data_IF_639537327333
#
_entry.id   IF_639537327333
#
_cell.length_a   1.000
_cell.length_b   1.000
_cell.length_c   1.000
_cell.angle_alpha   90.00
_cell.angle_beta   90.00
_cell.angle_gamma   90.00
#
_symmetry.space_group_name_H-M   'P 1'
#
loop_
_entity.id
_entity.type
_entity.pdbx_description
1 polymer ?
#
# COMPACT_ATOMS: atom_id res chain seq x y z
N UNK A 1 22.66 -44.20 57.91
CA UNK A 1 21.69 -44.26 57.04
C UNK A 1 21.63 -42.56 56.12
N UNK A 2 22.33 -42.41 54.92
CA UNK A 2 22.80 -41.20 54.04
C UNK A 2 21.23 -41.22 53.65
N UNK A 3 20.91 -39.99 53.59
CA UNK A 3 19.79 -39.14 52.84
C UNK A 3 20.19 -38.52 52.03
N UNK A 4 19.47 -39.43 50.57
CA UNK A 4 19.23 -38.92 49.10
C UNK A 4 18.74 -37.44 48.79
N UNK A 5 18.57 -36.60 48.99
CA UNK A 5 18.25 -35.26 48.04
C UNK A 5 17.94 -35.35 46.81
N UNK A 6 17.01 -35.45 46.37
CA UNK A 6 16.84 -35.66 44.90
C UNK A 6 16.12 -34.00 44.75
N UNK A 7 17.31 -33.35 43.90
CA UNK A 7 16.80 -32.41 43.14
C UNK A 7 15.83 -32.45 41.98
N UNK A 8 15.18 -32.33 41.98
CA UNK A 8 14.01 -32.03 40.80
C UNK A 8 13.97 -30.95 40.20
N UNK A 9 15.43 -30.92 39.07
CA UNK A 9 15.24 -29.62 38.08
C UNK A 9 13.65 -29.33 37.18
N UNK A 10 13.00 -28.30 37.55
CA UNK A 10 11.85 -28.02 36.62
C UNK A 10 12.68 -27.28 36.13
N UNK A 11 12.36 -27.83 34.35
CA UNK A 11 12.59 -27.00 33.24
C UNK A 11 11.51 -26.32 32.74
N UNK A 12 11.52 -24.99 33.04
CA UNK A 12 10.07 -24.76 32.47
C UNK A 12 10.72 -24.29 31.30
N UNK A 13 10.18 -24.85 30.17
CA UNK A 13 9.78 -24.64 29.04
C UNK A 13 9.23 -23.56 28.13
N UNK A 14 10.25 -22.54 28.02
CA UNK A 14 9.54 -21.22 27.72
C UNK A 14 9.15 -21.90 25.86
N UNK A 15 7.59 -21.84 25.96
CA UNK A 15 7.23 -21.73 24.88
C UNK A 15 7.20 -20.29 23.86
N UNK A 16 8.23 -20.73 23.38
CA UNK A 16 8.35 -18.78 22.32
C UNK A 16 7.12 -19.04 21.06
N UNK A 17 6.32 -18.53 21.82
CA UNK A 17 5.45 -17.85 21.10
C UNK A 17 5.51 -17.25 19.98
N UNK A 18 5.59 -17.99 18.33
CA UNK A 18 6.05 -17.32 16.85
C UNK A 18 5.09 -15.96 17.02
N UNK A 19 6.19 -14.90 16.75
CA UNK A 19 5.74 -13.67 17.04
C UNK A 19 5.16 -13.38 15.12
N UNK A 20 3.58 -12.61 15.37
CA UNK A 20 3.55 -12.31 13.31
C UNK A 20 3.13 -11.03 13.60
N UNK A 21 3.76 -10.22 12.72
CA UNK A 21 3.24 -8.96 12.12
C UNK A 21 2.18 -9.27 10.71
N UNK A 22 1.02 -8.37 10.82
CA UNK A 22 0.27 -8.33 9.81
C UNK A 22 0.98 -7.25 9.00
N UNK A 23 1.06 -7.15 7.50
CA UNK A 23 0.99 -5.91 6.66
C UNK A 23 0.14 -5.76 5.76
N UNK A 24 -0.59 -4.86 5.71
CA UNK A 24 -1.26 -3.94 4.89
C UNK A 24 -0.91 -3.33 3.79
N UNK A 25 -1.42 -3.28 2.39
CA UNK A 25 -1.32 -2.24 1.07
C UNK A 25 -2.39 -1.86 0.73
N UNK A 26 -2.91 -0.53 0.46
CA UNK A 26 -3.72 0.08 -0.30
C UNK A 26 -3.47 1.57 -0.22
N UNK A 27 -4.38 1.38 -1.62
CA UNK A 27 -4.36 2.80 -2.52
C UNK A 27 -5.63 3.10 -1.92
N UNK A 28 -5.78 4.60 -1.06
CA UNK A 28 -6.93 4.91 -0.34
C UNK A 28 -7.96 6.25 -1.04
N UNK A 29 -7.41 6.11 -2.50
CA UNK A 29 -8.64 7.09 -3.55
C UNK A 29 -7.98 8.81 -2.74
N UNK A 30 -7.21 8.97 -3.09
CA UNK A 30 -7.14 10.68 -3.01
C UNK A 30 -7.33 11.03 -1.77
N UNK A 31 -6.62 10.85 -0.65
CA UNK A 31 -6.52 11.37 0.33
C UNK A 31 -6.10 12.69 0.84
N UNK A 32 -6.30 13.89 0.39
CA UNK A 32 -5.74 15.27 0.59
C UNK A 32 -6.55 16.17 1.88
N UNK A 33 -5.76 16.58 2.14
CA UNK A 33 -6.71 18.00 3.01
C UNK A 33 -7.26 19.19 1.77
N UNK A 34 -7.40 20.46 2.65
CA UNK A 34 -8.25 21.49 2.22
C UNK A 34 -7.46 22.29 1.94
N UNK A 35 -6.53 22.26 2.07
CA UNK A 35 -5.60 23.76 1.54
C UNK A 35 -4.47 23.34 0.53
N UNK A 36 -4.45 24.87 -0.05
CA UNK A 36 -3.43 24.63 -1.47
C UNK A 36 -1.45 24.24 -1.13
N UNK A 37 -1.24 23.67 -1.86
CA UNK A 37 -0.05 23.31 -1.73
C UNK A 37 1.24 23.98 -2.55
N UNK A 38 1.28 24.79 -2.31
CA UNK A 38 2.63 25.80 -3.16
C UNK A 38 3.40 24.88 -4.38
N UNK A 39 3.03 25.44 -5.48
CA UNK A 39 3.56 24.82 -6.26
C UNK A 39 3.40 22.84 -7.06
N UNK A 40 1.70 22.63 -6.49
CA UNK A 40 1.13 21.70 -6.94
C UNK A 40 -0.49 21.71 -7.46
N UNK A 41 -0.77 20.81 -8.51
CA UNK A 41 -2.22 20.68 -9.18
C UNK A 41 -2.67 20.32 -8.33
N UNK A 42 -3.37 20.71 -7.39
CA UNK A 42 -4.29 20.02 -6.33
C UNK A 42 -5.79 20.47 -5.83
N UNK A 43 -6.20 21.61 -7.07
CA UNK A 43 -6.90 22.32 -6.90
C UNK A 43 -7.88 21.64 -7.13
N UNK A 44 -8.22 20.39 -7.38
CA UNK A 44 -9.81 19.53 -7.59
C UNK A 44 -10.13 19.12 -6.06
N UNK A 45 -9.09 19.27 -5.49
CA UNK A 45 -9.40 18.72 -3.90
C UNK A 45 -9.45 20.41 -2.80
N UNK A 46 -9.63 21.28 -3.01
CA UNK A 46 -9.85 22.65 -2.39
C UNK A 46 -11.54 22.46 -2.22
N UNK A 47 -12.17 23.51 -1.66
CA UNK A 47 -13.19 24.06 -0.92
C UNK A 47 -13.31 24.69 -2.15
N UNK A 48 -15.08 24.45 -3.00
CA UNK A 48 -15.35 25.20 -4.11
C UNK A 48 -15.28 26.72 -4.00
N UNK A 49 -15.62 27.47 -2.89
CA UNK A 49 -15.33 28.83 -2.82
C UNK A 49 -13.45 29.07 -2.32
N UNK A 50 -12.92 28.70 -2.71
CA UNK A 50 -10.89 28.88 -2.35
C UNK A 50 -11.02 29.05 -3.71
N UNK A 51 -10.15 30.69 -3.19
CA UNK A 51 -9.90 31.65 -4.31
C UNK A 51 -9.40 31.11 -5.75
N UNK A 52 -8.16 29.77 -5.09
CA UNK A 52 -7.46 29.64 -6.44
C UNK A 52 -7.71 28.71 -7.47
N UNK A 53 -9.39 28.03 -6.86
CA UNK A 53 -9.90 26.95 -7.63
C UNK A 53 -9.87 26.89 -8.71
N UNK A 54 -11.00 27.79 -8.86
CA UNK A 54 -11.24 28.05 -10.51
C UNK A 54 -10.14 28.33 -11.40
N UNK A 55 -9.43 29.33 -11.13
CA UNK A 55 -8.46 29.76 -11.94
C UNK A 55 -7.28 28.36 -12.12
N UNK A 56 -6.97 27.98 -10.80
CA UNK A 56 -6.07 26.73 -10.79
C UNK A 56 -6.30 24.99 -11.86
N UNK A 57 -7.63 24.91 -11.75
CA UNK A 57 -8.43 23.87 -12.04
C UNK A 57 -8.40 24.23 -13.68
N UNK A 58 -8.69 25.11 -14.14
CA UNK A 58 -8.44 25.79 -15.43
C UNK A 58 -7.35 25.83 -16.15
N UNK A 59 -6.62 26.19 -15.56
CA UNK A 59 -4.80 26.17 -16.23
C UNK A 59 -4.40 25.13 -15.83
N UNK A 60 -4.87 23.76 -14.82
CA UNK A 60 -3.55 22.74 -14.96
C UNK A 60 -4.25 21.29 -15.07
N UNK A 61 -5.58 21.43 -15.10
CA UNK A 61 -6.45 20.30 -15.53
C UNK A 61 -6.72 20.32 -17.43
N UNK A 62 -6.23 18.64 -17.64
CA UNK A 62 -6.52 18.40 -18.41
C UNK A 62 -8.37 18.47 -19.21
N UNK A 63 -8.56 18.96 -20.37
CA UNK A 63 -9.93 18.91 -20.77
C UNK A 63 -10.46 18.22 -20.22
N UNK A 64 -10.75 16.73 -20.41
CA UNK A 64 -11.15 15.53 -19.86
C UNK A 64 -11.61 15.65 -18.34
N UNK A 65 -10.70 16.65 -17.30
CA UNK A 65 -10.96 16.44 -15.75
C UNK A 65 -11.18 18.07 -15.64
N UNK A 66 -11.31 19.12 -16.36
CA UNK A 66 -11.56 20.10 -16.01
C UNK A 66 -12.99 20.14 -15.25
N UNK A 67 -14.03 19.59 -15.76
CA UNK A 67 -15.33 19.20 -14.94
C UNK A 67 -15.52 18.99 -13.75
N UNK A 68 -14.89 17.75 -13.59
CA UNK A 68 -14.40 17.29 -12.28
C UNK A 68 -13.62 18.08 -11.35
N UNK A 69 -12.48 18.82 -11.64
CA UNK A 69 -11.93 19.85 -11.17
C UNK A 69 -12.91 20.82 -10.24
N UNK A 70 -13.52 21.37 -11.02
CA UNK A 70 -14.57 22.46 -10.90
C UNK A 70 -15.74 22.48 -9.81
N UNK A 71 -16.32 20.81 -10.06
CA UNK A 71 -17.59 20.27 -9.48
C UNK A 71 -17.18 19.76 -8.38
N UNK A 72 -15.77 19.51 -8.00
CA UNK A 72 -15.53 19.10 -6.45
C UNK A 72 -15.56 19.77 -5.52
N UNK A 73 -16.29 19.71 -4.42
CA UNK A 73 -16.12 20.59 -3.54
C UNK A 73 -15.50 20.16 -2.08
N UNK A 74 -14.16 20.27 -2.34
CA UNK A 74 -13.42 19.44 -0.97
C UNK A 74 -13.27 20.24 0.27
N UNK A 75 -14.24 19.97 1.31
CA UNK A 75 -14.43 20.82 2.10
C UNK A 75 -14.13 19.72 3.47
N UNK A 76 -13.46 20.47 4.57
CA UNK A 76 -13.41 19.75 5.83
C UNK A 76 -14.37 18.97 6.69
N UNK A 77 -15.43 19.40 6.04
CA UNK A 77 -16.43 18.27 6.54
C UNK A 77 -16.68 16.86 5.64
N UNK A 78 -16.62 17.16 4.28
CA UNK A 78 -16.14 15.66 3.01
C UNK A 78 -14.48 15.19 3.76
N UNK A 79 -13.59 15.78 4.48
CA UNK A 79 -12.27 14.79 4.88
C UNK A 79 -12.63 14.30 5.83
N UNK A 80 -13.29 14.98 6.82
CA UNK A 80 -13.74 14.00 7.92
C UNK A 80 -14.95 12.55 7.85
N UNK A 81 -15.74 12.74 6.69
CA UNK A 81 -16.31 11.39 6.31
C UNK A 81 -15.42 10.57 5.66
N UNK A 82 -14.36 10.66 5.01
CA UNK A 82 -13.47 10.20 4.55
C UNK A 82 -12.41 9.34 5.52
N UNK A 83 -12.31 10.38 6.64
CA UNK A 83 -11.44 9.79 7.84
C UNK A 83 -12.44 8.43 8.59
N UNK A 84 -13.85 9.00 8.88
CA UNK A 84 -15.07 8.16 9.06
C UNK A 84 -14.84 6.88 8.49
N UNK A 85 -14.97 7.00 6.86
CA UNK A 85 -14.93 5.78 6.46
C UNK A 85 -13.88 4.73 6.61
N UNK A 86 -12.88 5.38 6.54
CA UNK A 86 -11.22 4.63 6.77
C UNK A 86 -11.35 4.19 7.84
N UNK A 87 -12.00 4.52 9.37
CA UNK A 87 -11.87 4.24 10.22
C UNK A 87 -13.09 2.91 10.63
N UNK A 88 -13.98 3.21 10.15
CA UNK A 88 -15.42 2.43 9.94
C UNK A 88 -14.74 1.04 9.22
N UNK A 89 -13.98 1.20 8.35
CA UNK A 89 -13.55 -0.03 7.71
C UNK A 89 -12.60 -0.68 8.33
N UNK A 90 -11.60 0.15 9.03
CA UNK A 90 -10.74 -0.84 10.43
C UNK A 90 -11.08 -0.96 11.67
N UNK A 91 -12.43 -0.82 11.54
CA UNK A 91 -12.87 -1.01 13.07
C UNK A 91 -13.74 -2.57 12.63
N UNK A 92 -14.16 -3.01 11.90
CA UNK A 92 -14.25 -4.27 10.91
C UNK A 92 -13.01 -5.36 11.33
N UNK A 93 -12.18 -4.93 10.61
CA UNK A 93 -10.54 -5.78 10.90
C UNK A 93 -10.86 -6.51 12.40
N UNK A 94 -10.46 -7.50 12.32
CA UNK A 94 -10.76 -8.89 13.12
C UNK A 94 -9.15 -8.57 14.53
N UNK A 95 -7.88 -8.40 13.63
CA UNK A 95 -7.14 -7.34 14.27
C UNK A 95 -6.48 -6.17 13.27
N UNK A 96 -5.87 -4.93 13.91
CA UNK A 96 -5.47 -4.29 13.11
C UNK A 96 -3.79 -4.46 12.33
N UNK A 97 -3.52 -3.96 11.37
CA UNK A 97 -2.49 -4.64 10.87
C UNK A 97 -1.26 -3.78 11.78
N UNK A 98 -0.08 -4.13 11.70
CA UNK A 98 1.04 -3.25 12.41
C UNK A 98 1.48 -2.37 11.43
N UNK A 99 1.83 -3.04 10.43
CA UNK A 99 2.27 -1.59 9.30
C UNK A 99 0.99 -1.39 8.06
N UNK A 100 0.79 -0.52 7.98
CA UNK A 100 -0.55 0.33 6.86
C UNK A 100 1.08 0.72 5.82
N UNK A 101 0.75 0.33 4.62
CA UNK A 101 1.31 0.99 3.43
C UNK A 101 -0.20 1.80 2.67
N UNK A 102 0.26 3.02 2.28
CA UNK A 102 -0.77 3.77 1.52
C UNK A 102 -0.21 4.42 0.37
N UNK A 103 -1.05 4.59 -0.49
CA UNK A 103 -0.95 5.45 -1.32
C UNK A 103 -1.72 6.43 -1.66
N UNK A 104 -2.00 7.74 -2.70
CA UNK A 104 -2.44 8.61 -2.77
C UNK A 104 -3.09 9.31 -1.71
N UNK A 105 -1.97 9.45 -0.83
CA UNK A 105 -1.89 10.50 0.23
C UNK A 105 -1.16 11.49 -0.33
N UNK A 106 -1.94 12.72 0.46
CA UNK A 106 -0.74 14.23 0.14
C UNK A 106 0.36 14.64 0.63
N UNK A 107 0.07 14.63 2.27
CA UNK A 107 0.98 15.23 2.56
C UNK A 107 1.32 14.45 4.03
N UNK A 108 1.97 14.79 4.89
CA UNK A 108 2.10 14.47 6.26
C UNK A 108 1.28 14.58 7.35
N UNK A 109 0.28 16.19 7.38
CA UNK A 109 -0.48 16.07 8.38
C UNK A 109 -1.58 15.38 7.98
N UNK A 110 -2.20 15.16 6.97
CA UNK A 110 -3.31 14.05 6.59
C UNK A 110 -2.70 12.54 6.85
N UNK A 111 -1.72 12.54 6.99
CA UNK A 111 -0.90 10.98 7.14
C UNK A 111 -1.08 10.61 8.90
N UNK A 112 -0.70 11.37 9.46
CA UNK A 112 -0.85 11.76 11.19
C UNK A 112 -2.19 11.98 11.64
N UNK A 113 -2.76 12.63 10.79
CA UNK A 113 -4.66 12.82 11.48
C UNK A 113 -5.02 11.54 11.26
N UNK A 114 -4.70 10.81 10.37
CA UNK A 114 -5.19 9.50 10.01
C UNK A 114 -4.72 8.11 11.04
N UNK A 115 -3.30 8.54 11.17
CA UNK A 115 -2.39 7.25 12.04
C UNK A 115 -3.03 7.97 13.70
N UNK A 116 -3.57 9.44 13.83
CA UNK A 116 -4.00 9.36 15.18
C UNK A 116 -5.80 8.80 15.60
N UNK A 117 -6.43 8.94 14.14
CA UNK A 117 -7.72 8.70 14.04
C UNK A 117 -7.58 6.71 14.16
N UNK A 118 -7.16 6.22 13.62
CA UNK A 118 -7.21 5.12 13.65
C UNK A 118 -5.80 4.35 14.93
N UNK A 119 -5.23 5.02 16.00
CA UNK A 119 -4.56 4.64 16.62
C UNK A 119 -3.15 3.82 16.63
N UNK A 120 -2.63 4.50 15.59
CA UNK A 120 -1.02 4.16 15.40
C UNK A 120 -0.10 5.20 15.82
N UNK A 121 1.32 4.67 16.21
CA UNK A 121 2.06 5.92 17.03
C UNK A 121 2.92 6.12 16.12
N UNK A 122 3.12 5.52 14.75
CA UNK A 122 3.90 5.89 13.82
C UNK A 122 3.34 6.10 12.84
N UNK A 123 3.96 7.34 11.93
CA UNK A 123 3.46 8.00 10.46
C UNK A 123 4.66 8.33 9.81
N UNK A 124 5.07 8.07 8.47
CA UNK A 124 5.97 8.45 7.45
C UNK A 124 5.60 8.78 5.92
N UNK A 125 5.82 9.41 5.36
CA UNK A 125 5.51 9.89 4.21
C UNK A 125 6.88 9.94 2.91
N UNK A 126 7.07 10.01 1.91
CA UNK A 126 7.82 10.08 0.96
C UNK A 126 8.60 11.92 0.90
N UNK A 127 9.85 11.60 1.00
CA UNK A 127 9.90 12.99 0.88
C UNK A 127 9.56 14.01 -0.30
N UNK A 128 9.14 13.72 -1.41
CA UNK A 128 8.09 14.60 -2.74
C UNK A 128 7.47 13.31 -2.82
N UNK A 129 6.22 14.33 -3.40
CA UNK A 129 5.27 13.60 -4.45
C UNK A 129 5.19 14.32 -5.90
N UNK A 130 3.86 13.91 -6.41
CA UNK A 130 3.83 13.94 -7.86
C UNK A 130 3.58 15.38 -8.32
N UNK A 131 3.35 15.49 -9.53
CA UNK A 131 2.90 17.20 -9.41
C UNK A 131 1.10 17.61 -9.08
N UNK A 132 0.46 16.68 -8.47
CA UNK A 132 -0.80 16.43 -8.11
C UNK A 132 -0.58 17.00 -6.80
N UNK A 133 0.77 16.56 -5.98
CA UNK A 133 0.68 16.42 -4.66
C UNK A 133 0.60 15.06 -4.35
N UNK A 134 0.38 14.04 -4.90
CA UNK A 134 0.29 13.02 -4.50
C UNK A 134 1.52 11.90 -4.25
N UNK A 135 1.45 11.49 -2.55
CA UNK A 135 2.67 10.58 -2.20
C UNK A 135 2.39 9.31 -2.06
N UNK A 136 3.00 8.46 -1.18
CA UNK A 136 3.21 7.09 -0.59
C UNK A 136 3.49 7.09 1.03
N UNK A 137 3.36 6.58 2.23
CA UNK A 137 3.07 6.76 3.40
C UNK A 137 2.96 5.43 4.23
N UNK A 138 3.47 5.46 5.47
CA UNK A 138 3.33 3.90 6.08
C UNK A 138 2.93 4.37 7.14
N UNK A 139 1.94 3.66 8.09
CA UNK A 139 1.49 4.36 9.74
C UNK A 139 1.92 2.65 9.91
N UNK A 140 2.58 2.77 11.36
CA UNK A 140 2.57 1.85 11.78
C UNK A 140 2.74 1.78 13.28
N UNK A 141 2.33 0.62 14.10
CA UNK A 141 2.53 0.19 15.58
C UNK A 141 3.79 -0.31 15.87
N UNK A 142 4.70 0.41 16.66
CA UNK A 142 6.25 -0.96 17.00
C UNK A 142 5.16 -1.28 18.34
N UNK A 143 5.64 -2.81 18.26
CA UNK A 143 5.64 -4.37 18.87
C UNK A 143 6.89 -4.59 19.34
N UNK A 144 6.83 -5.74 20.48
CA UNK A 144 7.59 -6.39 20.80
C UNK A 144 8.11 -7.09 19.45
N UNK A 145 9.32 -6.84 19.14
CA UNK A 145 9.93 -7.05 17.59
C UNK A 145 10.08 -6.69 17.09
N UNK A 146 8.91 -5.85 16.77
CA UNK A 146 9.22 -4.28 15.80
C UNK A 146 9.53 -3.70 15.57
N UNK A 147 10.81 -2.88 15.39
CA UNK A 147 11.36 -1.60 15.38
C UNK A 147 11.21 -0.96 14.18
N UNK A 148 10.77 0.62 13.97
CA UNK A 148 11.14 1.52 12.77
C UNK A 148 12.92 1.85 12.90
N UNK A 149 13.39 1.97 12.05
CA UNK A 149 14.66 2.26 11.85
C UNK A 149 15.00 3.74 11.04
N UNK A 150 14.50 3.54 9.76
CA UNK A 150 14.85 5.03 9.06
C UNK A 150 13.52 4.78 7.74
N UNK A 151 13.71 6.07 6.43
CA UNK A 151 12.65 5.96 5.59
C UNK A 151 13.91 6.39 4.85
N UNK A 152 14.16 6.11 3.42
CA UNK A 152 14.45 6.40 2.15
C UNK A 152 13.75 7.02 1.10
N UNK A 153 13.60 8.19 0.47
CA UNK A 153 13.19 8.29 -1.17
C UNK A 153 14.09 8.21 -1.78
N UNK A 154 13.44 7.53 -3.25
CA UNK A 154 14.43 7.66 -4.21
C UNK A 154 13.88 7.83 -5.34
N UNK A 155 14.64 8.56 -6.56
CA UNK A 155 14.04 8.97 -7.88
C UNK A 155 14.10 7.98 -8.85
N UNK A 156 12.84 7.38 -9.65
CA UNK A 156 13.65 6.66 -11.17
C UNK A 156 13.98 6.78 -11.85
N UNK A 157 14.07 8.50 -12.30
CA UNK A 157 14.40 9.38 -12.86
C UNK A 157 14.61 10.03 -12.91
N UNK A 158 16.16 10.93 -13.57
CA UNK A 158 15.99 12.63 -12.94
C UNK A 158 15.64 13.04 -14.00
N UNK A 159 15.31 13.94 -13.35
CA UNK A 159 14.61 15.05 -13.66
C UNK A 159 12.99 15.17 -14.29
N UNK A 160 12.40 14.36 -13.70
CA UNK A 160 10.88 14.28 -13.67
C UNK A 160 10.53 13.94 -12.29
N UNK A 161 9.47 14.62 -12.36
CA UNK A 161 8.28 14.99 -11.09
C UNK A 161 7.33 13.70 -10.48
N UNK A 162 8.30 12.51 -10.86
CA UNK A 162 7.27 11.18 -10.85
C UNK A 162 7.35 10.78 -9.18
N UNK A 163 6.64 10.41 -8.93
CA UNK A 163 6.46 9.70 -7.43
C UNK A 163 7.61 8.95 -7.34
N UNK A 164 8.30 9.09 -5.99
CA UNK A 164 9.12 8.09 -5.49
C UNK A 164 9.08 6.43 -5.28
N UNK A 165 10.03 5.84 -5.30
CA UNK A 165 9.63 4.63 -4.44
C UNK A 165 10.27 4.96 -3.15
N UNK A 166 9.44 4.58 -2.10
CA UNK A 166 9.36 4.67 -0.53
C UNK A 166 9.76 4.05 0.09
N UNK A 167 11.50 3.99 0.66
CA UNK A 167 11.73 2.52 1.57
C UNK A 167 11.56 3.19 3.00
N UNK A 168 10.84 1.88 3.49
CA UNK A 168 10.64 1.92 4.97
C UNK A 168 11.29 0.81 6.06
N UNK A 169 12.26 0.97 6.39
CA UNK A 169 13.50 0.42 7.21
C UNK A 169 12.88 -0.10 8.06
N UNK A 170 12.53 -1.52 8.81
CA UNK A 170 12.09 -2.05 10.26
C UNK A 170 13.26 -2.60 10.65
N UNK A 171 13.10 -3.38 11.54
CA UNK A 171 14.00 -4.26 12.66
C UNK A 171 12.79 -4.98 13.01
N UNK A 172 12.60 -6.45 12.68
CA UNK A 172 11.91 -7.27 13.24
C UNK A 172 12.73 -8.64 13.43
N UNK A 173 12.29 -9.33 14.69
CA UNK A 173 12.65 -10.21 15.54
C UNK A 173 14.26 -10.18 15.46
N UNK A 174 14.81 -9.32 15.31
CA UNK A 174 16.65 -8.62 15.09
C UNK A 174 16.95 -9.37 14.08
N UNK A 175 15.75 -9.32 12.37
CA UNK A 175 16.71 -9.37 10.90
C UNK A 175 15.85 -8.45 10.53
N UNK A 176 16.26 -7.35 9.40
CA UNK A 176 16.14 -6.27 8.49
C UNK A 176 15.28 -6.33 8.10
N UNK A 177 14.23 -5.54 8.26
CA UNK A 177 13.17 -5.81 7.14
C UNK A 177 12.96 -5.10 6.37
N UNK A 178 12.86 -4.34 5.03
CA UNK A 178 12.66 -3.23 4.34
C UNK A 178 11.16 -3.11 3.16
N UNK A 179 10.44 -2.36 3.20
CA UNK A 179 9.05 -1.75 2.69
C UNK A 179 9.88 -1.58 1.71
N UNK A 180 9.44 -1.15 0.87
CA UNK A 180 9.40 -0.33 -0.48
C UNK A 180 7.86 -0.29 -0.91
N UNK A 181 7.41 1.07 -0.82
CA UNK A 181 6.20 1.69 -1.05
C UNK A 181 6.09 2.01 -2.54
N UNK A 182 5.39 1.45 -3.37
CA UNK A 182 5.49 2.27 -4.96
C UNK A 182 4.03 2.50 -4.93
N UNK A 183 4.29 3.67 -5.59
CA UNK A 183 2.62 4.10 -6.68
C UNK A 183 3.25 4.55 -8.02
N UNK A 184 3.00 3.33 -9.15
CA UNK A 184 3.75 3.66 -10.33
C UNK A 184 2.23 4.62 -11.08
N UNK A 185 3.26 5.03 -12.22
CA UNK A 185 2.32 6.03 -13.17
C UNK A 185 1.50 5.12 -14.32
N UNK A 186 0.10 5.57 -13.95
CA UNK A 186 -0.82 4.83 -14.59
C UNK A 186 -0.82 4.71 -15.87
N UNK A 187 -2.03 4.06 -17.40
CA UNK A 187 -1.83 4.04 -18.11
C UNK A 187 -1.00 3.87 -19.29
N UNK A 188 0.15 3.13 -19.30
CA UNK A 188 1.77 3.19 -19.89
C UNK A 188 1.21 1.57 -20.18
N UNK A 189 1.58 1.63 -21.62
CA UNK A 189 1.68 -0.01 -22.48
C UNK A 189 3.25 -0.38 -22.15
N UNK A 190 3.50 -1.23 -21.46
CA UNK A 190 4.76 -1.88 -21.60
C UNK A 190 5.16 -2.53 -22.83
N UNK A 191 6.07 -2.39 -23.36
CA UNK A 191 6.97 -2.79 -24.50
C UNK A 191 8.62 -3.51 -23.77
N UNK A 192 8.90 -2.80 -22.84
CA UNK A 192 9.95 -3.04 -22.54
C UNK A 192 9.74 -3.56 -20.74
N UNK A 193 10.99 -3.70 -20.09
CA UNK A 193 10.92 -3.57 -18.59
C UNK A 193 10.63 -1.78 -17.65
N UNK A 194 9.83 -1.80 -16.70
CA UNK A 194 9.38 -0.71 -16.14
C UNK A 194 10.96 0.23 -15.72
N UNK A 195 10.57 1.60 -16.26
CA UNK A 195 12.13 1.82 -15.46
C UNK A 195 12.05 1.92 -14.13
N UNK A 196 10.65 1.92 -13.38
CA UNK A 196 10.93 1.52 -11.80
C UNK A 196 10.89 0.37 -11.09
N UNK A 197 11.11 -0.49 -11.65
CA UNK A 197 11.41 -1.93 -12.04
C UNK A 197 12.97 -1.64 -11.73
N UNK A 198 13.49 -1.33 -12.85
CA UNK A 198 15.10 -1.40 -12.78
C UNK A 198 15.61 -0.31 -12.00
N UNK A 199 15.45 0.68 -11.29
CA UNK A 199 15.50 1.44 -10.89
C UNK A 199 15.27 0.87 -8.79
N UNK A 200 14.40 -0.15 -8.90
CA UNK A 200 13.85 -0.62 -7.38
C UNK A 200 15.44 -1.97 -7.25
N UNK A 201 14.93 -2.36 -8.31
CA UNK A 201 16.13 -3.48 -8.24
C UNK A 201 17.38 -3.07 -8.09
N UNK A 202 18.27 -2.08 -8.84
CA UNK A 202 19.75 -1.68 -8.52
C UNK A 202 19.70 -1.12 -6.87
N UNK A 203 18.53 -0.50 -6.37
CA UNK A 203 18.55 0.16 -4.70
C UNK A 203 18.16 -1.35 -3.86
N UNK A 204 17.79 -2.05 -4.30
CA UNK A 204 17.73 -3.83 -3.10
C UNK A 204 19.15 -3.89 -3.78
N UNK A 205 19.69 -4.00 -4.33
CA UNK A 205 21.33 -4.99 -4.69
C UNK A 205 22.38 -3.87 -3.96
N UNK A 206 22.08 -2.44 -3.40
CA UNK A 206 22.54 -1.24 -3.21
C UNK A 206 22.68 -1.94 -1.95
N UNK A 207 21.29 -1.45 -1.14
CA UNK A 207 21.12 -1.95 0.52
C UNK A 207 21.64 -3.11 0.40
N UNK A 208 21.79 -4.52 -0.50
CA UNK A 208 22.07 -6.09 0.02
C UNK A 208 23.29 -5.87 0.38
N UNK A 209 24.29 -5.13 -0.81
CA UNK A 209 25.45 -5.12 -0.69
C UNK A 209 26.31 -4.28 0.71
N UNK A 210 25.40 -3.24 1.21
CA UNK A 210 25.87 -2.89 2.51
C UNK A 210 25.74 -3.35 3.83
N UNK A 211 25.26 -4.61 3.34
CA UNK A 211 24.62 -5.21 4.98
C UNK A 211 25.34 -6.64 4.77
N UNK A 212 25.81 -7.29 5.96
CA UNK A 212 26.17 -8.63 6.23
C UNK A 212 25.46 -9.96 5.42
N UNK A 213 24.25 -9.62 5.70
CA UNK A 213 23.15 -10.67 5.52
C UNK A 213 21.93 -9.60 4.48
N UNK A 214 21.24 -10.04 3.59
CA UNK A 214 21.03 -9.25 2.60
C UNK A 214 19.14 -9.02 3.52
N UNK A 215 18.88 -7.66 3.44
CA UNK A 215 17.51 -7.14 4.20
C UNK A 215 16.01 -8.29 3.28
N UNK A 216 15.22 -8.64 4.71
CA UNK A 216 14.18 -9.13 3.94
C UNK A 216 13.08 -8.15 3.35
N UNK A 217 13.42 -8.02 1.83
CA UNK A 217 12.43 -7.34 1.01
C UNK A 217 11.06 -7.51 1.00
N UNK A 218 10.62 -6.17 0.38
CA UNK A 218 8.89 -6.69 0.74
C UNK A 218 8.75 -5.01 -0.34
N UNK A 219 8.38 -5.61 -1.50
CA UNK A 219 7.93 -4.08 -2.62
C UNK A 219 6.42 -4.41 -2.69
N UNK A 220 5.66 -3.19 -2.45
CA UNK A 220 4.59 -3.03 -2.26
C UNK A 220 3.70 -2.07 -2.54
N UNK A 221 2.26 -2.04 -2.91
CA UNK A 221 1.85 -1.04 -3.22
C UNK A 221 0.99 -0.96 -4.29
N UNK A 222 0.38 0.22 -4.81
CA UNK A 222 -0.31 0.55 -6.49
C UNK A 222 0.77 0.70 -7.53
N UNK A 223 0.98 -0.91 -8.06
CA UNK A 223 2.16 -0.68 -9.62
C UNK A 223 1.53 -0.34 -10.57
N UNK A 224 0.02 0.06 -10.43
CA UNK A 224 -0.49 0.40 -11.82
C UNK A 224 -0.19 -0.31 -13.47
N UNK A 225 0.68 -2.12 -13.17
CA UNK A 225 0.41 -2.37 -14.46
C UNK A 225 -0.61 -3.41 -14.42
N UNK A 226 -1.20 -3.31 -16.38
CA UNK A 226 -2.31 -3.94 -16.61
C UNK A 226 -1.38 -5.73 -16.33
N UNK A 227 -2.66 -6.66 -16.42
CA UNK A 227 -2.17 -8.14 -16.14
C UNK A 227 -1.50 -8.56 -17.50
N UNK A 228 -1.84 -8.31 -18.28
CA UNK A 228 -0.82 -8.38 -20.06
C UNK A 228 0.07 -8.21 -19.91
N UNK A 229 0.84 -7.05 -19.11
CA UNK A 229 2.15 -6.35 -19.22
C UNK A 229 2.68 -6.53 -18.18
N UNK A 230 2.16 -7.39 -17.06
CA UNK A 230 2.86 -8.06 -16.02
C UNK A 230 4.55 -8.45 -16.08
N UNK A 231 4.39 -9.77 -16.82
CA UNK A 231 5.59 -10.66 -17.42
C UNK A 231 6.67 -9.68 -17.84
N UNK A 232 6.51 -8.59 -18.74
CA UNK A 232 7.68 -8.00 -19.22
C UNK A 232 7.88 -6.83 -18.32
N UNK A 233 6.71 -6.35 -17.40
CA UNK A 233 7.14 -5.06 -16.75
C UNK A 233 7.90 -5.10 -15.68
N UNK A 234 7.43 -6.37 -14.74
CA UNK A 234 8.02 -6.51 -13.57
C UNK A 234 9.68 -7.50 -13.68
N UNK A 235 9.79 -7.64 -15.00
CA UNK A 235 10.78 -8.90 -15.10
C UNK A 235 12.28 -8.75 -14.01
N UNK A 236 12.17 -7.18 -14.01
CA UNK A 236 13.87 -6.44 -13.44
C UNK A 236 13.55 -7.30 -12.13
N UNK A 237 12.57 -7.23 -11.44
CA UNK A 237 12.22 -7.97 -9.94
C UNK A 237 11.67 -9.39 -9.67
N UNK A 238 11.10 -10.04 -10.71
CA UNK A 238 10.79 -11.17 -10.52
C UNK A 238 11.76 -12.38 -11.16
N UNK A 239 12.72 -11.89 -11.71
CA UNK A 239 13.86 -12.71 -13.19
C UNK A 239 13.94 -13.88 -11.90
N UNK A 240 14.28 -15.31 -12.46
CA UNK A 240 14.53 -16.44 -11.80
C UNK A 240 16.38 -16.51 -11.58
N UNK A 241 16.73 -15.69 -12.55
CA UNK A 241 18.31 -16.00 -12.34
C UNK A 241 18.78 -14.54 -11.14
N UNK A 242 17.96 -13.84 -11.15
CA UNK A 242 18.67 -12.94 -10.19
C UNK A 242 18.54 -13.27 -8.89
N UNK A 243 19.49 -13.46 -8.21
CA UNK A 243 19.72 -13.89 -6.64
C UNK A 243 18.94 -13.28 -5.51
N UNK A 244 18.58 -12.11 -5.52
CA UNK A 244 17.70 -10.65 -5.21
C UNK A 244 16.19 -11.00 -5.35
N UNK A 245 16.01 -11.79 -6.27
CA UNK A 245 14.49 -11.81 -7.16
C UNK A 245 13.27 -11.78 -5.76
N UNK A 246 12.08 -11.32 -6.11
CA UNK A 246 11.40 -10.76 -5.62
C UNK A 246 9.90 -11.59 -6.17
N UNK A 247 9.21 -12.56 -5.05
CA UNK A 247 8.28 -13.48 -5.63
C UNK A 247 6.64 -12.56 -5.59
N UNK A 248 5.71 -12.87 -6.12
CA UNK A 248 4.80 -12.15 -6.26
C UNK A 248 3.90 -12.73 -5.31
N UNK A 249 2.85 -12.50 -4.42
CA UNK A 249 2.20 -13.19 -3.42
C UNK A 249 0.93 -13.75 -4.10
N UNK A 250 0.26 -12.70 -4.99
CA UNK A 250 -0.99 -12.76 -5.86
C UNK A 250 -1.47 -14.31 -6.35
N UNK A 251 -0.10 -14.72 -7.37
CA UNK A 251 -0.36 -16.02 -8.11
C UNK A 251 -0.06 -17.18 -7.28
N UNK A 252 0.91 -16.95 -5.63
CA UNK A 252 1.31 -18.31 -5.07
C UNK A 252 -0.48 -18.80 -3.70
N UNK A 253 -1.15 -17.51 -3.94
CA UNK A 253 -2.64 -17.52 -2.65
C UNK A 253 -3.57 -18.20 -3.39
N UNK A 254 -3.74 -18.14 -5.09
CA UNK A 254 -4.58 -18.96 -5.93
C UNK A 254 -4.26 -20.99 -5.77
N UNK A 255 -3.28 -21.02 -5.39
CA UNK A 255 -3.00 -22.76 -4.49
C UNK A 255 -3.89 -22.92 -3.80
N UNK A 256 -4.40 -21.80 -2.98
CA UNK A 256 -4.77 -22.75 -1.19
C UNK A 256 -6.50 -22.25 -1.05
N UNK A 257 -7.13 -22.07 -2.67
CA UNK A 257 -8.42 -22.08 -2.87
C UNK A 257 -8.99 -21.05 -2.47
N UNK A 258 -8.34 -19.90 -1.70
CA UNK A 258 -9.04 -18.58 -0.87
C UNK A 258 -9.93 -17.89 -1.98
N UNK A 259 -10.83 -17.91 -2.05
CA UNK A 259 -12.07 -16.96 -3.03
C UNK A 259 -11.41 -15.39 -2.27
N UNK A 260 -10.26 -14.77 -3.40
CA UNK A 260 -9.62 -13.56 -3.82
C UNK A 260 -10.75 -13.02 -5.33
N UNK A 261 -11.55 -11.96 -5.09
CA UNK A 261 -11.69 -10.98 -6.02
C UNK A 261 -10.95 -11.03 -7.38
N UNK A 262 -11.06 -10.74 -8.80
CA UNK A 262 -10.18 -10.99 -9.96
C UNK A 262 -9.65 -10.47 -10.16
N UNK A 263 -9.67 -8.91 -8.93
CA UNK A 263 -8.36 -8.11 -9.23
C UNK A 263 -8.50 -7.06 -7.83
N UNK A 264 -7.59 -6.18 -8.13
CA UNK A 264 -7.81 -5.04 -6.72
C UNK A 264 -8.65 -3.70 -7.41
N UNK A 265 -9.32 -3.47 -8.03
CA UNK A 265 -8.90 -2.66 -9.25
C UNK A 265 -10.16 -2.64 -10.25
N UNK A 266 -11.26 -2.13 -10.48
CA UNK A 266 -12.50 -2.33 -11.26
C UNK A 266 -12.54 -1.08 -12.07
N UNK A 267 -12.41 -0.97 -13.50
CA UNK A 267 -12.25 -0.17 -14.53
C UNK A 267 -13.72 -0.07 -15.34
N UNK A 268 -14.32 0.75 -14.74
CA UNK A 268 -15.86 1.02 -14.87
C UNK A 268 -16.08 1.01 -16.75
N UNK A 269 -15.49 1.84 -17.60
CA UNK A 269 -15.35 2.57 -19.11
C UNK A 269 -15.27 0.66 -19.77
N UNK A 270 -14.55 0.15 -19.43
CA UNK A 270 -14.09 -1.31 -20.01
C UNK A 270 -14.79 -2.55 -19.26
N UNK A 271 -15.36 -2.60 -18.43
CA UNK A 271 -15.43 -3.68 -17.56
C UNK A 271 -14.90 -4.83 -16.91
N UNK A 272 -13.31 -4.10 -16.44
CA UNK A 272 -12.19 -5.01 -16.48
C UNK A 272 -11.68 -4.62 -15.41
N UNK A 273 -11.16 -6.01 -14.72
CA UNK A 273 -10.33 -6.27 -13.62
C UNK A 273 -8.89 -5.62 -13.46
N UNK A 274 -8.43 -5.61 -12.83
CA UNK A 274 -7.01 -5.38 -12.74
C UNK A 274 -6.30 -5.72 -11.28
N UNK A 275 -5.15 -6.65 -11.44
CA UNK A 275 -4.65 -6.78 -10.33
C UNK A 275 -3.30 -5.67 -9.81
N UNK A 276 -3.53 -4.65 -9.35
CA UNK A 276 -2.86 -3.35 -9.57
C UNK A 276 -1.93 -2.95 -8.22
N UNK A 277 -2.90 -3.51 -6.95
CA UNK A 277 -1.84 -3.66 -5.85
C UNK A 277 -1.15 -4.87 -5.37
N UNK A 278 -0.24 -5.02 -5.43
CA UNK A 278 0.28 -6.14 -5.46
C UNK A 278 1.44 -6.11 -4.11
N UNK A 279 2.09 -7.38 -3.73
CA UNK A 279 2.77 -7.75 -2.56
C UNK A 279 3.97 -8.84 -3.34
N UNK A 280 5.22 -8.14 -3.42
CA UNK A 280 6.58 -8.99 -3.98
C UNK A 280 7.09 -9.25 -3.34
N UNK A 281 7.80 -10.02 -2.61
CA UNK A 281 8.63 -10.80 -1.35
C UNK A 281 10.19 -11.31 -1.75
N UNK A 282 10.94 -11.08 -1.29
CA UNK A 282 12.64 -11.28 -1.61
C UNK A 282 12.12 -13.18 -1.05
N UNK A 283 12.56 -13.83 -1.95
CA UNK A 283 12.94 -15.02 -1.61
C UNK A 283 13.05 -15.52 -0.33
N UNK A 284 14.19 -14.77 0.34
CA UNK A 284 14.83 -15.21 1.39
C UNK A 284 13.39 -15.42 2.69
N UNK A 285 12.35 -14.85 2.52
CA UNK A 285 11.26 -15.62 3.17
C UNK A 285 10.45 -16.86 3.18
N UNK A 286 11.01 -17.55 2.26
CA UNK A 286 10.87 -19.05 2.04
C UNK A 286 12.49 -19.97 1.86
N UNK A 287 13.48 -19.15 2.93
CA UNK A 287 14.43 -19.77 3.15
C UNK A 287 14.07 -19.71 4.73
N UNK A 288 15.18 -20.95 5.48
CA UNK A 288 15.34 -21.15 6.45
C UNK A 288 16.26 -19.92 7.14
N UNK A 289 15.80 -18.64 6.84
CA UNK A 289 16.74 -17.16 7.29
C UNK A 289 16.05 -16.71 8.90
N UNK A 290 15.10 -17.08 8.96
CA UNK A 290 14.39 -16.64 10.39
C UNK A 290 12.76 -15.84 10.38
N UNK A 291 12.77 -15.03 9.07
CA UNK A 291 11.67 -14.55 8.97
C UNK A 291 11.02 -15.35 7.64
N UNK A 292 9.66 -15.64 8.13
CA UNK A 292 8.58 -16.30 6.59
C UNK A 292 7.58 -15.74 6.59
N UNK A 293 7.15 -16.42 5.69
CA UNK A 293 5.67 -15.91 4.86
C UNK A 293 5.14 -17.04 4.79
N UNK A 294 3.52 -16.90 5.64
CA UNK A 294 2.66 -18.25 5.53
C UNK A 294 1.86 -17.70 3.56
N UNK A 295 2.54 -18.66 3.12
CA UNK A 295 1.34 -17.81 1.69
C UNK A 295 -0.17 -17.85 1.68
N UNK A 296 -0.81 -19.01 2.61
CA UNK A 296 -1.88 -19.00 2.79
C UNK A 296 -2.54 -17.72 3.39
N UNK A 297 -2.04 -16.52 4.11
CA UNK A 297 -2.26 -15.94 4.82
C UNK A 297 -2.46 -14.20 3.65
N UNK A 298 -2.01 -14.32 2.51
CA UNK A 298 -2.06 -13.34 1.60
C UNK A 298 -3.78 -13.14 0.99
N UNK A 299 -4.16 -12.14 1.60
CA UNK A 299 -5.61 -11.78 1.15
C UNK A 299 -5.64 -10.60 0.35
N UNK A 300 -6.79 -10.44 -0.65
CA UNK A 300 -7.35 -9.21 -1.09
C UNK A 300 -9.07 -9.26 -0.02
N UNK A 301 -9.07 -7.87 0.52
CA UNK A 301 -10.09 -7.87 1.26
C UNK A 301 -11.11 -7.11 0.48
N UNK A 302 -12.21 -7.88 -0.09
CA UNK A 302 -13.49 -7.11 -1.33
C UNK A 302 -14.75 -6.62 0.22
N UNK A 303 -14.19 -6.73 1.70
CA UNK A 303 -15.89 -6.97 2.16
C UNK A 303 -16.32 -5.18 2.39
N UNK A 304 -15.83 -4.68 1.50
CA UNK A 304 -16.46 -3.13 0.79
C UNK A 304 -16.29 -3.11 -0.48
N UNK A 305 -17.61 -3.47 -0.65
CA UNK A 305 -17.82 -3.55 -2.48
C UNK A 305 -19.21 -2.97 -2.50
N UNK A 306 -19.34 -3.14 -4.12
CA UNK A 306 -20.80 -2.74 -4.39
C UNK A 306 -21.26 -3.32 -5.25
N UNK A 307 -22.55 -4.19 -5.78
CA UNK A 307 -23.08 -4.19 -7.02
C UNK A 307 -22.40 -2.71 -7.90
N UNK A 308 -22.87 -3.02 -9.63
CA UNK A 308 -22.60 -1.51 -10.91
C UNK A 308 -23.67 -2.52 -11.39
N UNK A 309 -24.38 -1.58 -12.15
CA UNK A 309 -24.89 -2.13 -13.64
C UNK A 309 -24.05 -1.56 -14.53
N UNK A 310 -23.97 -1.99 -15.69
CA UNK A 310 -23.17 -1.62 -16.86
C UNK A 310 -24.07 -0.78 -17.82
N UNK A 311 -23.69 -0.71 -18.83
CA UNK A 311 -24.32 0.06 -19.99
C UNK A 311 -25.38 -1.45 -20.52
N UNK A 312 -24.98 -2.59 -20.92
CA UNK A 312 -25.74 -3.39 -21.35
C UNK A 312 -26.89 -4.26 -20.66
N UNK A 313 -26.71 -3.70 -19.13
CA UNK A 313 -27.73 -4.00 -18.10
C UNK A 313 -27.48 -4.70 -17.62
N UNK A 314 -26.32 -6.00 -17.59
CA UNK A 314 -25.67 -6.74 -16.55
C UNK A 314 -25.26 -6.11 -15.53
N UNK A 315 -25.42 -7.14 -14.36
CA UNK A 315 -24.51 -6.29 -12.76
C UNK A 315 -23.20 -7.22 -13.28
N UNK A 316 -22.82 -6.55 -12.63
CA UNK A 316 -21.46 -7.45 -11.80
C UNK A 316 -21.37 -6.60 -10.39
N UNK A 317 -21.20 -7.52 -9.47
CA UNK A 317 -21.43 -7.83 -8.03
C UNK A 317 -19.52 -7.61 -7.25
N UNK A 318 -19.43 -6.87 -6.16
CA UNK A 318 -18.16 -7.17 -5.82
C UNK A 318 -17.28 -6.98 -5.64
N UNK A 319 -17.46 -5.64 -6.59
CA UNK A 319 -16.50 -4.21 -7.26
C UNK A 319 -16.25 -3.76 -6.26
N UNK A 320 -14.42 -2.56 -5.97
CA UNK A 320 -14.60 -2.15 -4.94
C UNK A 320 -15.81 -0.87 -5.15
N UNK A 321 -15.96 -0.15 -3.66
CA UNK A 321 -17.06 0.93 -3.22
C UNK A 321 -15.99 2.30 -3.72
N UNK A 322 -15.74 2.55 -4.53
CA UNK A 322 -15.26 4.09 -5.05
C UNK A 322 -15.80 4.80 -4.22
N UNK A 323 -14.72 6.19 -3.77
CA UNK A 323 -15.26 7.14 -2.92
C UNK A 323 -15.61 8.51 -3.43
N UNK A 324 -16.91 8.77 -2.94
CA UNK A 324 -17.22 9.81 -3.82
C UNK A 324 -16.66 11.29 -3.15
N UNK A 325 -16.27 12.14 -3.26
CA UNK A 325 -15.30 13.01 -3.06
C UNK A 325 -16.92 14.03 -2.77
N UNK A 326 -17.59 14.23 -3.57
CA UNK A 326 -18.98 14.57 -3.96
C UNK A 326 -20.18 14.71 -2.67
N UNK A 327 -19.89 13.50 -2.21
CA UNK A 327 -21.00 12.70 -1.52
C UNK A 327 -21.07 13.40 0.17
N UNK A 328 -21.88 14.06 0.78
CA UNK A 328 -21.17 14.49 2.56
C UNK A 328 -22.13 13.25 3.40
N UNK A 329 -23.20 12.08 2.49
CA UNK A 329 -23.50 10.70 3.55
C UNK A 329 -22.78 10.26 3.41
N UNK A 330 -22.38 9.33 4.60
CA UNK A 330 -21.30 8.57 4.62
C UNK A 330 -21.99 7.06 4.50
N UNK A 331 -23.22 7.15 4.53
CA UNK A 331 -23.35 5.92 3.59
C UNK A 331 -23.72 5.11 2.55
N UNK A 332 -23.37 6.39 1.55
CA UNK A 332 -23.35 6.45 0.56
C UNK A 332 -21.87 7.11 -0.05
N UNK A 333 -21.28 7.83 0.78
CA UNK A 333 -19.81 7.80 0.35
C UNK A 333 -18.71 6.96 -0.10
N UNK A 334 -18.62 6.12 -0.07
CA UNK A 334 -17.68 4.56 -0.03
C UNK A 334 -16.68 4.91 0.09
N UNK A 335 -15.55 4.24 0.02
CA UNK A 335 -14.50 3.77 0.58
C UNK A 335 -13.03 3.87 0.48
N UNK A 336 -13.18 3.22 -0.98
CA UNK A 336 -11.85 3.54 -2.22
C UNK A 336 -12.48 2.57 -3.44
N UNK A 337 -11.58 3.06 -4.39
CA UNK A 337 -11.44 2.70 -5.92
C UNK A 337 -10.69 1.34 -6.34
N UNK A 338 -9.97 0.91 -4.71
CA UNK A 338 -8.86 -0.13 -4.78
C UNK A 338 -9.80 -0.58 -3.47
N UNK A 339 -9.00 -1.97 -3.73
CA UNK A 339 -9.13 -3.10 -2.30
C UNK A 339 -7.42 -3.34 -1.72
N UNK A 340 -7.43 -3.46 -0.50
CA UNK A 340 -6.59 -3.28 0.31
C UNK A 340 -6.24 -4.82 0.01
N UNK A 341 -4.58 -4.91 0.23
CA UNK A 341 -3.97 -6.13 0.26
C UNK A 341 -3.24 -6.62 1.57
N UNK A 342 -3.15 -8.05 2.23
CA UNK A 342 -2.77 -8.14 3.39
C UNK A 342 -1.75 -9.82 3.16
N UNK A 343 -0.82 -9.77 3.79
CA UNK A 343 -0.24 -10.16 4.48
C UNK A 343 0.58 -10.73 5.72
N UNK A 344 0.94 -11.83 6.27
CA UNK A 344 1.98 -11.43 7.71
C UNK A 344 2.81 -12.19 6.99
N UNK A 345 3.66 -11.53 7.89
CA UNK A 345 5.27 -12.25 8.51
C UNK A 345 5.37 -12.75 10.22
N UNK A 346 5.57 -13.60 10.11
CA UNK A 346 5.80 -15.21 11.05
C UNK A 346 7.84 -14.46 11.30
N UNK A 347 8.04 -14.67 12.95
CA UNK A 347 9.29 -14.64 13.55
C UNK A 347 8.86 -16.01 14.00
N UNK A 348 9.54 -17.22 13.60
CA UNK A 348 9.66 -18.41 14.58
C UNK A 348 10.01 -17.99 16.00
#
# INVERSE_FOLDING_TARGET
MKKIIFLSLIFASISWSAQRITVMSWNVQNLYDTEHDDSKDDYEFLPKAHPLKEKGCRETSREAYLESCLKTDWTREKLAVKYGQINKYFSTLSKKPEIVALTEVENIQVVQELARILGYTGAAISHWSDRRGLSTAVIFNQTQGLRYKSTKSFHVLQGQRRRPVFQVAFEFNQKPLHIYVNHWTAGVEMQQPHPIALALRTHIEAEASMLRTPPFSVALGDFNVRDPDYNIAMIPLVDPSWYLRLIDLHPLSGQYSIPNPPGTYYFYPNNTWSMFDRILVSRHFFADLGLKIPINRFRIDSSVSRSVRQQDGSIVEGVPFRYNHNESNPDKAGLSDHFPVFFEIVAP
#
